data_IF_679034528764
#
_entry.id   IF_679034528764
#
_cell.length_a   1.000
_cell.length_b   1.000
_cell.length_c   1.000
_cell.angle_alpha   90.00
_cell.angle_beta   90.00
_cell.angle_gamma   90.00
#
_symmetry.space_group_name_H-M   'P 1'
#
loop_
_entity.id
_entity.type
_entity.pdbx_description
1 polymer ?
#
# COMPACT_ATOMS: atom_id res chain seq x y z
N UNK A 1 17.47 -5.80 3.68
CA UNK A 1 16.11 -6.66 3.42
C UNK A 1 15.77 -7.72 4.44
N UNK A 2 15.20 -7.47 5.42
CA UNK A 2 14.71 -8.66 5.96
C UNK A 2 13.20 -9.58 5.53
N UNK A 3 12.86 -9.44 5.04
CA UNK A 3 11.35 -10.09 3.80
C UNK A 3 11.62 -9.34 2.41
N UNK A 4 11.42 -10.59 1.74
CA UNK A 4 11.29 -10.15 0.55
C UNK A 4 10.26 -11.53 -0.44
N UNK A 5 9.05 -10.90 -1.30
CA UNK A 5 8.43 -12.14 -1.94
C UNK A 5 8.86 -12.79 -3.03
N UNK A 6 8.92 -13.73 -3.30
CA UNK A 6 9.59 -14.20 -4.58
C UNK A 6 9.06 -14.48 -5.47
N UNK A 7 7.34 -14.75 -5.15
CA UNK A 7 6.29 -14.97 -6.13
C UNK A 7 5.52 -13.74 -5.85
N UNK A 8 5.36 -13.33 -7.16
CA UNK A 8 4.84 -12.38 -7.48
C UNK A 8 3.25 -13.19 -8.67
N UNK A 9 2.44 -12.68 -7.93
CA UNK A 9 0.99 -13.24 -8.81
C UNK A 9 0.01 -12.49 -9.44
N UNK A 10 -0.10 -12.22 -10.25
CA UNK A 10 -1.37 -11.51 -11.30
C UNK A 10 -2.40 -12.17 -10.75
N UNK A 11 -3.51 -10.85 -10.04
CA UNK A 11 -4.96 -11.26 -10.50
C UNK A 11 -5.98 -10.16 -10.34
N UNK A 12 -6.59 -10.79 -11.19
CA UNK A 12 -7.82 -9.84 -11.58
C UNK A 12 -8.89 -10.06 -10.06
N UNK A 13 -9.16 -8.46 -9.69
CA UNK A 13 -9.68 -8.49 -8.23
C UNK A 13 -11.17 -8.25 -9.00
N UNK A 14 -12.06 -8.35 -9.22
CA UNK A 14 -13.38 -8.41 -10.08
C UNK A 14 -13.62 -7.02 -10.48
N UNK A 15 -14.48 -6.26 -10.56
CA UNK A 15 -14.15 -4.61 -11.22
C UNK A 15 -12.87 -3.69 -10.48
N UNK A 16 -12.04 -3.98 -9.85
CA UNK A 16 -10.83 -2.97 -9.35
C UNK A 16 -10.09 -3.41 -10.33
N UNK A 17 -9.61 -4.15 -11.13
CA UNK A 17 -8.86 -4.50 -12.04
C UNK A 17 -7.63 -5.99 -11.56
N UNK A 18 -6.54 -5.36 -12.82
CA UNK A 18 -5.81 -6.28 -12.16
C UNK A 18 -4.93 -6.10 -10.80
N UNK A 19 -4.27 -6.65 -10.34
CA UNK A 19 -3.88 -6.82 -8.74
C UNK A 19 -2.67 -7.55 -8.94
N UNK A 20 -1.11 -7.22 -8.28
CA UNK A 20 -0.07 -8.31 -7.87
C UNK A 20 -0.19 -7.94 -6.30
N UNK A 21 -0.08 -9.58 -5.95
CA UNK A 21 0.07 -9.29 -4.59
C UNK A 21 2.21 -9.52 -4.94
N UNK A 22 3.06 -8.52 -3.62
CA UNK A 22 4.11 -8.89 -3.51
C UNK A 22 5.15 -7.23 -4.18
N UNK A 23 5.85 -7.06 -3.67
CA UNK A 23 6.55 -5.67 -4.04
C UNK A 23 6.22 -4.68 -3.56
N UNK A 24 6.06 -3.58 -4.46
CA UNK A 24 5.29 -2.51 -4.04
C UNK A 24 4.62 -2.09 -5.57
N UNK A 25 3.30 -1.89 -5.48
CA UNK A 25 2.57 -1.14 -6.28
C UNK A 25 2.26 -0.02 -6.72
N UNK A 26 2.17 0.59 -8.00
CA UNK A 26 2.00 1.81 -8.38
C UNK A 26 0.99 1.95 -8.90
N UNK A 27 -0.22 2.78 -8.54
CA UNK A 27 -1.65 3.22 -9.08
C UNK A 27 -1.89 4.82 -9.76
N UNK A 28 -1.86 4.32 -10.90
CA UNK A 28 -2.45 5.85 -11.74
C UNK A 28 -2.96 5.57 -12.88
N UNK A 29 -3.53 6.33 -13.40
CA UNK A 29 -4.06 7.35 -13.08
C UNK A 29 -5.62 7.08 -12.05
N UNK A 30 -5.94 5.73 -12.21
CA UNK A 30 -6.93 5.66 -11.18
C UNK A 30 -7.05 4.33 -11.03
N UNK A 31 -7.42 3.16 -10.14
CA UNK A 31 -7.82 1.99 -9.43
C UNK A 31 -6.24 0.71 -10.35
N UNK A 32 -6.53 -0.23 -10.34
CA UNK A 32 -5.38 -1.06 -10.82
C UNK A 32 -5.64 -1.11 -12.23
N UNK A 33 -4.42 -0.98 -12.68
CA UNK A 33 -3.89 -0.88 -14.20
C UNK A 33 -3.21 -2.23 -14.25
N UNK A 34 -3.79 -2.46 -16.15
CA UNK A 34 -2.65 -3.52 -16.58
C UNK A 34 -0.74 -3.25 -16.46
N UNK A 35 -0.69 -1.99 -16.52
CA UNK A 35 0.67 -1.90 -16.09
C UNK A 35 1.70 -2.17 -14.81
N UNK A 36 0.77 -2.47 -13.93
CA UNK A 36 1.63 -2.83 -12.73
C UNK A 36 2.06 -4.34 -12.59
N UNK A 37 1.58 -5.01 -13.66
CA UNK A 37 1.64 -6.58 -14.27
C UNK A 37 2.62 -6.75 -15.68
N UNK A 38 1.90 -5.81 -16.35
CA UNK A 38 3.08 -5.72 -17.86
C UNK A 38 4.21 -5.03 -18.01
N UNK A 39 5.24 -6.19 -18.89
CA UNK A 39 6.38 -5.08 -18.79
C UNK A 39 6.80 -3.47 -19.18
N UNK A 40 7.04 -2.86 -18.13
CA UNK A 40 7.68 -1.42 -18.26
C UNK A 40 8.98 -0.68 -19.00
N UNK A 41 8.91 0.04 -19.42
CA UNK A 41 10.36 0.57 -19.81
C UNK A 41 11.20 0.91 -18.63
N UNK A 42 12.25 0.59 -18.80
CA UNK A 42 13.24 0.69 -17.63
C UNK A 42 14.96 1.47 -17.76
N UNK A 43 15.08 2.35 -16.93
CA UNK A 43 16.75 2.47 -16.62
C UNK A 43 17.20 2.57 -15.37
N UNK A 44 18.26 2.48 -15.64
CA UNK A 44 19.43 2.49 -14.46
C UNK A 44 20.35 3.47 -14.88
N UNK A 45 20.73 4.06 -13.76
CA UNK A 45 21.57 5.56 -13.92
C UNK A 45 22.14 5.38 -12.66
N UNK A 46 23.22 5.59 -12.85
CA UNK A 46 24.06 6.42 -11.79
C UNK A 46 24.41 7.40 -11.21
N UNK A 47 24.43 8.11 -10.19
CA UNK A 47 24.07 9.40 -9.67
C UNK A 47 25.04 9.95 -9.77
N UNK A 48 25.57 11.20 -9.48
CA UNK A 48 26.79 11.62 -9.00
C UNK A 48 27.35 11.77 -7.52
N UNK A 49 26.75 11.25 -6.50
CA UNK A 49 26.83 11.18 -5.18
C UNK A 49 27.11 9.80 -5.16
N UNK A 50 27.12 9.03 -6.18
CA UNK A 50 27.42 7.53 -6.05
C UNK A 50 26.29 6.64 -6.02
N UNK A 51 25.16 7.27 -5.84
CA UNK A 51 23.39 6.20 -5.53
C UNK A 51 23.30 6.13 -7.13
N UNK A 52 22.79 5.10 -6.73
CA UNK A 52 22.18 4.17 -7.82
C UNK A 52 20.23 4.26 -8.15
N UNK A 53 20.12 4.30 -9.31
CA UNK A 53 18.83 5.00 -9.43
C UNK A 53 17.92 3.74 -10.31
N UNK A 54 16.80 3.18 -10.13
CA UNK A 54 16.20 2.65 -11.18
C UNK A 54 15.18 3.54 -11.66
N UNK A 55 14.99 3.87 -12.42
CA UNK A 55 13.76 4.58 -13.31
C UNK A 55 12.76 3.31 -13.94
N UNK A 56 11.58 3.33 -13.41
CA UNK A 56 10.59 2.36 -14.45
C UNK A 56 9.31 3.00 -14.96
N UNK A 57 8.73 3.42 -16.28
CA UNK A 57 7.58 3.78 -16.96
C UNK A 57 6.87 3.20 -17.76
N UNK A 58 5.38 3.75 -17.84
CA UNK A 58 4.72 3.18 -19.10
C UNK A 58 3.77 4.72 -19.33
N UNK A 59 3.20 4.37 -20.52
CA UNK A 59 1.72 5.24 -20.56
C UNK A 59 0.32 4.52 -20.31
N UNK A 60 0.03 4.65 -19.30
CA UNK A 60 -1.87 4.40 -19.57
C UNK A 60 -2.60 4.33 -20.62
N UNK A 61 -2.57 3.23 -21.53
CA UNK A 61 -3.42 3.02 -22.73
C UNK A 61 -5.20 3.78 -22.78
N UNK A 62 -5.50 3.90 -21.13
CA UNK A 62 -6.96 4.13 -21.78
C UNK A 62 -6.81 5.44 -21.82
N UNK A 63 -5.86 6.33 -20.48
CA UNK A 63 -5.90 7.85 -20.63
C UNK A 63 -5.10 8.72 -20.90
N UNK A 64 -4.01 8.14 -21.47
CA UNK A 64 -2.52 8.61 -21.93
C UNK A 64 -2.03 9.39 -21.12
N UNK A 65 -1.99 8.94 -20.20
CA UNK A 65 -1.00 9.63 -19.04
C UNK A 65 0.12 8.50 -18.62
N UNK A 66 1.41 9.23 -18.71
CA UNK A 66 2.74 8.89 -18.58
C UNK A 66 2.64 8.97 -16.96
N UNK A 67 3.42 8.01 -16.56
CA UNK A 67 3.83 7.47 -15.00
C UNK A 67 5.42 6.99 -14.58
N UNK A 68 5.82 7.55 -14.00
CA UNK A 68 7.46 7.07 -13.79
C UNK A 68 7.52 7.00 -12.15
N UNK A 69 8.79 5.87 -12.03
CA UNK A 69 8.96 5.82 -10.38
C UNK A 69 9.92 5.65 -10.50
N UNK A 70 10.87 6.33 -10.02
CA UNK A 70 12.26 6.39 -9.73
C UNK A 70 12.30 5.64 -8.47
N UNK A 71 13.32 4.60 -8.60
CA UNK A 71 13.78 4.07 -6.83
C UNK A 71 15.58 4.11 -6.63
N UNK A 72 15.68 4.74 -5.77
CA UNK A 72 17.00 5.29 -5.27
C UNK A 72 17.52 4.75 -4.00
N UNK A 73 18.82 4.01 -4.45
CA UNK A 73 19.64 3.37 -3.43
C UNK A 73 20.61 4.21 -3.20
N UNK A 74 20.80 4.94 -1.64
CA UNK A 74 22.28 5.59 -1.92
C UNK A 74 23.21 4.82 -1.04
N UNK A 75 24.66 5.43 -0.92
CA UNK A 75 25.94 4.38 -0.48
C UNK A 75 25.54 4.45 1.22
N UNK A 76 25.35 3.44 2.30
CA UNK A 76 25.07 3.78 3.33
C UNK A 76 23.64 3.97 3.59
N UNK A 77 23.16 4.07 3.38
CA UNK A 77 21.66 4.41 4.09
C UNK A 77 20.88 3.23 3.50
N UNK A 78 20.53 3.02 4.83
CA UNK A 78 18.78 1.46 4.88
C UNK A 78 17.51 1.81 4.46
N UNK A 79 17.29 3.04 3.97
CA UNK A 79 16.02 3.07 2.54
C UNK A 79 16.34 3.38 1.38
N UNK A 80 14.88 2.82 0.96
CA UNK A 80 15.01 3.13 -0.83
C UNK A 80 13.96 4.38 -0.75
N UNK A 81 14.82 5.71 -1.73
CA UNK A 81 13.91 7.03 -2.05
C UNK A 81 13.09 6.32 -2.87
N UNK A 82 11.58 6.75 -3.38
CA UNK A 82 10.92 6.63 -4.51
C UNK A 82 10.11 7.93 -5.08
N UNK A 83 10.42 7.89 -5.96
CA UNK A 83 10.02 9.47 -6.51
C UNK A 83 8.97 8.98 -7.98
N UNK A 84 7.34 9.76 -7.64
CA UNK A 84 6.82 9.65 -8.68
C UNK A 84 7.12 10.55 -9.23
N UNK A 85 6.46 10.74 -10.54
CA UNK A 85 6.26 11.66 -11.97
C UNK A 85 5.00 11.35 -12.68
N UNK A 86 3.99 12.47 -12.58
CA UNK A 86 2.91 11.71 -13.54
C UNK A 86 2.56 12.82 -14.32
N UNK A 87 2.46 12.68 -15.80
CA UNK A 87 3.20 13.71 -16.92
C UNK A 87 1.20 13.71 -18.01
N UNK A 88 0.90 14.45 -17.73
CA UNK A 88 -0.69 14.65 -19.03
C UNK A 88 0.21 14.64 -20.59
N UNK A 89 -0.28 13.60 -21.31
CA UNK A 89 0.26 13.97 -22.28
C UNK A 89 -0.58 14.30 -23.23
N UNK A 90 -2.04 14.49 -22.98
CA UNK A 90 -3.12 14.95 -23.28
C UNK A 90 -3.48 16.37 -23.79
N UNK A 91 -4.46 16.77 -24.28
CA UNK A 91 -5.05 18.17 -24.34
C UNK A 91 -5.65 18.43 -23.64
N UNK A 92 -6.49 17.94 -22.95
CA UNK A 92 -7.42 18.16 -21.85
C UNK A 92 -6.74 17.45 -20.44
N UNK A 93 -7.69 18.47 -18.85
CA UNK A 93 -7.01 18.21 -17.76
C UNK A 93 -7.41 16.91 -17.83
N UNK A 94 -6.62 15.73 -17.15
CA UNK A 94 -6.71 14.72 -16.30
C UNK A 94 -6.67 14.88 -14.82
N UNK A 95 -7.85 13.83 -14.30
CA UNK A 95 -7.69 13.54 -12.88
C UNK A 95 -7.03 12.47 -12.80
N UNK A 96 -6.08 12.27 -11.37
CA UNK A 96 -5.48 11.04 -11.28
C UNK A 96 -5.89 10.86 -9.39
N UNK A 97 -5.82 9.24 -9.32
CA UNK A 97 -5.36 8.95 -7.62
C UNK A 97 -4.15 7.98 -7.56
N UNK A 98 -2.96 8.92 -7.14
CA UNK A 98 -1.77 8.12 -6.60
C UNK A 98 -1.80 7.36 -5.36
N UNK A 99 -1.41 5.79 -5.37
CA UNK A 99 -0.94 5.41 -4.28
C UNK A 99 0.09 4.32 -4.69
N UNK A 100 0.91 4.79 -3.87
CA UNK A 100 1.84 3.20 -3.68
C UNK A 100 1.56 2.32 -3.00
N UNK A 101 1.43 0.73 -2.91
CA UNK A 101 1.17 0.02 -2.35
C UNK A 101 2.17 -1.19 -1.84
N UNK A 102 3.31 -0.94 -0.76
CA UNK A 102 3.92 -2.00 -0.26
C UNK A 102 3.37 -3.03 0.13
N UNK A 103 4.04 -4.29 -0.22
CA UNK A 103 3.34 -4.90 0.57
C UNK A 103 4.51 -5.81 1.44
N UNK A 104 3.44 -6.78 2.77
CA UNK A 104 4.54 -7.11 3.72
C UNK A 104 3.65 -7.92 4.37
N UNK A 105 4.91 -9.43 4.67
CA UNK A 105 4.02 -10.23 5.52
C UNK A 105 3.67 -10.33 6.86
N UNK A 106 2.66 -10.62 6.81
CA UNK A 106 1.40 -10.16 8.15
C UNK A 106 1.56 -11.72 9.49
N UNK A 107 1.67 -11.79 10.29
CA UNK A 107 1.01 -12.95 10.96
C UNK A 107 1.20 -12.44 12.27
N UNK A 108 0.82 -13.59 13.58
CA UNK A 108 -0.20 -12.89 14.69
C UNK A 108 0.96 -11.91 15.70
N UNK A 109 1.68 -11.55 15.53
CA UNK A 109 3.04 -10.61 16.17
C UNK A 109 2.65 -9.16 15.02
N UNK A 110 1.94 -9.42 14.08
CA UNK A 110 2.08 -7.81 13.31
C UNK A 110 1.27 -6.95 13.80
N UNK A 111 1.61 -5.76 14.09
CA UNK A 111 0.78 -4.61 14.07
C UNK A 111 1.09 -3.53 13.24
N UNK A 112 -0.11 -2.91 12.91
CA UNK A 112 0.21 -1.66 12.16
C UNK A 112 0.11 -0.67 12.76
N UNK A 113 1.42 0.54 12.58
CA UNK A 113 1.68 1.65 13.21
C UNK A 113 1.08 2.67 12.28
N UNK A 114 -0.36 3.18 12.84
CA UNK A 114 -0.70 4.43 12.15
C UNK A 114 0.10 5.59 12.93
N UNK A 115 0.30 7.20 12.66
CA UNK A 115 -0.30 8.03 13.50
C UNK A 115 -0.81 8.45 14.65
N UNK A 116 -0.15 9.13 15.98
CA UNK A 116 -1.02 9.47 16.68
C UNK A 116 -2.26 10.24 16.86
N UNK A 117 -2.18 10.72 15.71
CA UNK A 117 -3.48 11.45 15.53
C UNK A 117 -4.39 10.56 15.07
N UNK A 118 -4.72 9.90 14.62
CA UNK A 118 -5.37 9.06 14.16
C UNK A 118 -6.51 7.97 14.98
N UNK A 119 -7.25 8.52 15.08
CA UNK A 119 -8.27 8.03 16.19
C UNK A 119 -9.61 7.20 15.29
N UNK A 120 -9.67 7.61 14.13
CA UNK A 120 -11.16 7.15 13.58
C UNK A 120 -10.32 5.99 12.25
N UNK A 121 -10.89 5.29 11.68
CA UNK A 121 -10.23 4.57 10.04
C UNK A 121 -11.94 4.36 10.35
N UNK A 122 -11.81 4.42 8.11
CA UNK A 122 -12.92 3.98 7.52
C UNK A 122 -12.78 2.77 6.61
N UNK A 123 -13.55 1.87 6.30
CA UNK A 123 -13.27 1.11 5.05
C UNK A 123 -13.85 1.60 3.55
N UNK A 124 -12.73 1.45 3.25
CA UNK A 124 -13.35 2.27 1.52
C UNK A 124 -14.00 1.30 0.60
N UNK A 125 -14.60 0.22 0.61
CA UNK A 125 -15.98 -0.72 0.08
C UNK A 125 -16.70 -0.34 0.94
N UNK A 126 -17.26 -0.45 2.03
CA UNK A 126 -18.70 -0.40 2.73
C UNK A 126 -18.57 0.97 2.90
N UNK A 127 -17.72 1.77 3.45
CA UNK A 127 -17.65 3.15 3.84
C UNK A 127 -18.20 3.18 5.61
N UNK A 128 -17.57 2.15 6.13
CA UNK A 128 -17.91 1.99 7.68
C UNK A 128 -17.08 2.31 8.52
N UNK A 129 -17.24 3.16 9.54
CA UNK A 129 -16.25 3.93 10.46
C UNK A 129 -16.23 3.25 11.87
N UNK A 130 -14.82 2.91 12.34
CA UNK A 130 -14.92 2.79 13.59
C UNK A 130 -13.30 3.73 14.44
N UNK A 131 -13.59 3.40 15.56
CA UNK A 131 -12.65 4.24 16.23
C UNK A 131 -11.07 3.14 15.93
N UNK A 132 -10.26 3.85 16.01
CA UNK A 132 -8.73 3.00 16.18
C UNK A 132 -7.74 3.74 17.40
N UNK A 133 -7.07 2.82 17.66
CA UNK A 133 -7.07 1.29 17.33
C UNK A 133 -7.91 0.20 18.22
N UNK A 134 -8.96 0.64 19.03
CA UNK A 134 -9.82 0.08 19.86
C UNK A 134 -11.22 -0.26 19.35
N UNK A 135 -11.42 -0.75 17.91
CA UNK A 135 -12.95 -0.61 17.65
C UNK A 135 -13.89 -0.75 18.05
N UNK A 136 -15.03 -0.75 18.04
CA UNK A 136 -15.97 -0.74 18.53
C UNK A 136 -17.80 -0.56 18.02
N UNK A 137 -18.04 -1.98 18.10
CA UNK A 137 -19.69 -2.06 17.07
C UNK A 137 -19.17 -2.43 15.74
N UNK A 138 -20.11 -2.64 14.78
CA UNK A 138 -20.06 -3.21 13.77
C UNK A 138 -18.83 -2.22 12.48
N UNK A 139 -17.93 -3.32 12.15
CA UNK A 139 -17.10 -2.90 11.25
C UNK A 139 -16.62 -3.80 10.05
N UNK A 140 -16.90 -3.61 8.84
CA UNK A 140 -17.10 -4.52 7.08
C UNK A 140 -17.51 -5.90 7.90
N UNK A 141 -18.79 -5.71 8.56
CA UNK A 141 -19.11 -7.41 8.53
C UNK A 141 -18.74 -8.29 9.69
N UNK A 142 -18.01 -7.37 10.84
CA UNK A 142 -17.72 -8.09 12.00
C UNK A 142 -17.95 -7.29 13.52
N UNK A 143 -18.59 -7.98 14.20
CA UNK A 143 -18.98 -6.94 15.62
C UNK A 143 -17.70 -7.09 16.61
N UNK A 144 -16.98 -6.28 16.63
CA UNK A 144 -16.42 -5.76 17.19
C UNK A 144 -17.03 -5.21 18.59
N UNK A 145 -18.06 -4.81 19.36
CA UNK A 145 -18.83 -4.62 20.34
C UNK A 145 -17.90 -4.48 21.57
N UNK A 146 -17.27 -5.67 21.64
CA UNK A 146 -16.94 -5.67 23.15
C UNK A 146 -15.07 -4.67 23.45
N UNK A 147 -14.87 -3.94 22.06
CA UNK A 147 -13.61 -3.28 22.08
C UNK A 147 -12.33 -4.33 21.89
N UNK A 148 -12.12 -3.90 20.45
CA UNK A 148 -11.11 -4.90 20.19
C UNK A 148 -9.94 -3.90 19.40
N UNK A 149 -8.64 -4.68 19.63
CA UNK A 149 -7.21 -3.31 19.18
C UNK A 149 -7.25 -4.26 17.63
N UNK A 150 -8.22 -3.51 16.24
CA UNK A 150 -7.76 -3.74 15.02
C UNK A 150 -6.60 -2.93 14.71
N UNK A 151 -5.63 -2.46 15.71
CA UNK A 151 -4.13 -2.56 14.90
C UNK A 151 -3.52 -3.65 14.97
N UNK A 152 -4.02 -4.81 15.53
CA UNK A 152 -3.63 -6.19 15.52
C UNK A 152 -4.20 -7.25 14.46
N UNK A 153 -2.97 -8.02 13.80
CA UNK A 153 -3.15 -8.56 12.22
C UNK A 153 -4.24 -9.89 12.96
N UNK A 154 -4.36 -10.21 13.98
CA UNK A 154 -4.53 -11.21 14.45
C UNK A 154 -6.07 -11.15 15.32
N UNK A 155 -6.20 -9.83 15.06
CA UNK A 155 -7.60 -9.86 15.74
C UNK A 155 -8.69 -9.03 13.98
N UNK A 156 -7.96 -9.66 12.65
CA UNK A 156 -8.70 -8.40 12.34
C UNK A 156 -9.09 -9.79 11.16
N UNK A 157 -10.74 -10.63 11.20
CA UNK A 157 -10.88 -12.04 10.52
C UNK A 157 -11.54 -12.42 9.15
N UNK A 158 -11.53 -10.67 8.97
CA UNK A 158 -12.26 -10.58 7.32
C UNK A 158 -11.65 -9.80 6.76
N UNK A 159 -11.13 -9.95 5.34
CA UNK A 159 -10.45 -8.70 4.39
C UNK A 159 -10.97 -7.31 4.52
N UNK A 160 -10.45 -6.34 4.61
CA UNK A 160 -10.97 -5.23 5.28
C UNK A 160 -9.70 -3.98 5.04
N UNK A 161 -10.14 -2.40 4.94
CA UNK A 161 -8.75 -1.82 4.88
C UNK A 161 -9.43 -1.08 5.78
N UNK A 162 -8.36 0.00 6.40
CA UNK A 162 -8.52 0.76 7.20
C UNK A 162 -7.47 2.11 6.78
N UNK A 163 -8.35 3.03 5.75
CA UNK A 163 -8.02 4.53 6.19
C UNK A 163 -8.39 5.36 6.92
N UNK A 164 -7.09 6.25 7.16
CA UNK A 164 -6.77 7.47 7.56
C UNK A 164 -7.09 8.53 6.42
N UNK A 165 -8.17 9.36 6.50
CA UNK A 165 -8.22 10.20 5.41
C UNK A 165 -7.45 11.33 5.90
N UNK A 166 -6.77 12.10 6.59
CA UNK A 166 -5.90 12.91 7.11
C UNK A 166 -5.34 12.45 8.59
N UNK A 167 -3.77 12.74 8.52
CA UNK A 167 -3.13 13.17 9.42
C UNK A 167 -1.84 13.52 9.07
N UNK A 168 -1.49 14.93 10.26
CA UNK A 168 -0.52 15.86 9.95
C UNK A 168 1.06 15.26 10.49
N UNK A 169 1.30 13.90 10.11
CA UNK A 169 2.52 13.15 10.45
C UNK A 169 2.31 12.41 8.76
N UNK A 170 3.67 12.39 8.94
CA UNK A 170 4.33 11.79 7.36
C UNK A 170 4.68 9.90 7.34
N UNK A 171 3.83 9.67 8.33
CA UNK A 171 4.32 7.96 8.43
C UNK A 171 3.24 7.28 8.58
N UNK A 172 3.38 6.00 8.02
CA UNK A 172 2.19 4.88 8.09
C UNK A 172 3.30 3.76 8.17
N UNK A 173 3.04 2.78 9.09
CA UNK A 173 4.14 1.68 8.54
C UNK A 173 3.22 0.13 9.32
N UNK A 174 3.89 -0.92 9.58
CA UNK A 174 3.93 -1.96 10.17
C UNK A 174 4.73 -2.50 10.91
N UNK A 175 4.74 -3.71 12.07
CA UNK A 175 5.53 -4.12 13.02
C UNK A 175 5.31 -5.67 13.30
N UNK A 176 6.23 -6.31 13.05
CA UNK A 176 6.68 -7.75 13.68
C UNK A 176 7.39 -7.74 14.84
N UNK A 177 6.79 -8.04 15.82
CA UNK A 177 7.31 -8.31 17.49
C UNK A 177 8.22 -9.49 17.06
N UNK A 178 7.59 -10.56 16.50
CA UNK A 178 8.86 -11.73 16.25
C UNK A 178 9.65 -11.62 15.45
N UNK A 179 9.56 -11.00 14.54
CA UNK A 179 11.26 -10.75 13.57
C UNK A 179 11.92 -9.37 14.05
N UNK A 180 11.19 -8.91 15.17
CA UNK A 180 11.54 -7.57 15.26
C UNK A 180 12.04 -6.57 14.21
N UNK A 181 11.45 -6.48 13.31
CA UNK A 181 11.43 -5.89 12.26
C UNK A 181 10.15 -5.06 11.41
N UNK A 182 10.05 -4.43 10.37
CA UNK A 182 9.07 -4.05 10.47
C UNK A 182 8.88 -2.67 9.03
N UNK A 183 7.88 -2.61 8.23
CA UNK A 183 7.79 -1.63 7.10
C UNK A 183 7.93 -0.32 7.37
N UNK A 184 8.36 1.00 7.36
CA UNK A 184 8.03 2.31 7.94
C UNK A 184 7.71 2.91 6.28
N UNK A 185 6.80 3.40 6.17
CA UNK A 185 6.20 4.51 4.82
C UNK A 185 6.51 6.02 5.13
N UNK A 186 7.43 6.30 4.60
CA UNK A 186 7.01 8.07 4.77
C UNK A 186 7.02 8.98 3.78
N UNK A 187 5.96 9.84 4.04
CA UNK A 187 5.57 10.35 2.68
C UNK A 187 5.13 11.86 3.38
N UNK A 188 5.58 13.09 2.31
CA UNK A 188 4.84 14.54 2.90
C UNK A 188 3.19 14.17 2.76
N UNK A 189 3.10 14.48 4.15
CA UNK A 189 1.29 14.70 4.39
C UNK A 189 0.63 16.11 3.85
N UNK A 190 1.42 16.84 3.72
CA UNK A 190 0.96 18.34 2.63
C UNK A 190 0.67 17.71 1.47
N UNK A 191 1.35 16.31 0.53
CA UNK A 191 1.18 16.10 -0.82
C UNK A 191 0.37 14.54 -0.58
N UNK A 192 0.47 13.92 0.39
CA UNK A 192 -0.05 12.61 0.71
C UNK A 192 -0.86 12.59 2.14
N UNK A 193 -1.72 13.18 2.53
CA UNK A 193 -2.54 13.15 4.00
C UNK A 193 -2.97 11.67 4.45
N UNK A 194 -3.60 11.44 3.19
CA UNK A 194 -4.44 9.85 3.43
C UNK A 194 -3.28 8.38 4.01
N UNK A 195 -3.07 8.05 4.61
CA UNK A 195 -2.79 6.86 5.02
C UNK A 195 -4.02 5.58 5.05
N UNK A 196 -3.12 4.53 4.39
CA UNK A 196 -4.27 3.04 4.10
C UNK A 196 -3.59 2.13 4.47
N UNK A 197 -4.10 1.09 5.09
CA UNK A 197 -3.68 -0.15 5.19
C UNK A 197 -4.69 -1.29 4.48
N UNK A 198 -4.46 -2.27 3.69
CA UNK A 198 -5.28 -3.10 3.60
C UNK A 198 -4.73 -4.61 3.86
N UNK A 199 -5.72 -5.25 4.28
CA UNK A 199 -5.55 -6.88 4.75
C UNK A 199 -6.48 -8.27 4.08
N UNK A 200 -5.97 -9.43 3.79
CA UNK A 200 -6.67 -10.97 3.88
C UNK A 200 -7.55 -10.65 5.26
N UNK A 201 -6.97 -10.58 6.31
CA UNK A 201 -7.57 -10.95 7.54
C UNK A 201 -6.93 -12.17 7.94
N UNK A 202 -7.10 -12.73 9.07
CA UNK A 202 -6.47 -13.92 9.76
C UNK A 202 -7.48 -15.11 9.78
N UNK A 203 -8.82 -14.79 9.05
CA UNK A 203 -10.09 -16.01 8.96
C UNK A 203 -9.79 -16.61 7.99
N UNK A 204 -10.77 -17.80 7.76
CA UNK A 204 -10.00 -18.80 6.96
C UNK A 204 -10.43 -18.36 5.10
N UNK A 205 -11.36 -17.85 5.42
CA UNK A 205 -11.37 -16.45 4.17
C UNK A 205 -10.23 -15.94 3.04
N UNK A 206 -9.52 -14.80 4.86
CA UNK A 206 -8.51 -14.67 4.18
C UNK A 206 -7.39 -15.39 3.44
N UNK A 207 -7.12 -16.60 5.02
CA UNK A 207 -5.87 -17.57 4.38
C UNK A 207 -6.57 -18.40 3.39
N UNK A 208 -7.74 -18.40 2.36
CA UNK A 208 -7.92 -19.09 1.45
C UNK A 208 -7.21 -18.21 -0.06
N UNK A 209 -7.43 -16.70 0.22
CA UNK A 209 -6.81 -15.57 -0.92
C UNK A 209 -5.52 -15.75 -0.77
N UNK A 210 -4.68 -15.37 0.35
CA UNK A 210 -3.19 -15.60 0.69
C UNK A 210 -3.15 -17.30 -0.03
N UNK A 211 -3.59 -18.38 0.07
CA UNK A 211 -2.63 -19.38 -0.17
C UNK A 211 -2.75 -19.33 -1.84
N UNK A 212 -3.89 -18.45 -2.51
CA UNK A 212 -4.13 -18.69 -3.63
C UNK A 212 -3.44 -17.13 -4.24
N UNK A 213 -2.77 -16.34 -4.13
CA UNK A 213 -2.29 -15.01 -4.37
C UNK A 213 -0.78 -15.16 -3.94
N UNK A 214 -0.37 -15.36 -2.59
CA UNK A 214 0.81 -15.77 -1.92
C UNK A 214 1.48 -17.23 -2.13
#
# INVERSE_FOLDING_TARGET
FVYYNHVIKPALVGLAGPWISGGIEFNWPQHHRPTTYMPVDYKLQENKDGSKTLLVHDVDQMYGTKGIAAFTLYPGKAYIEIRGQLYNRTSMPQTFLWWANPAVAVNDYTQSIFPPDVHSVMDHGKRDVSRFPIAKGVYYTHDYSEGVDISRYKNIPVPTSYMAEHSDYDFVGGYDYQKEAGLLHVADHHISPGKKQWTWGCGDFGKAWDRNLT
#
